data_IF_283587295457
#
_entry.id   IF_283587295457
#
_cell.length_a   1.000
_cell.length_b   1.000
_cell.length_c   1.000
_cell.angle_alpha   90.00
_cell.angle_beta   90.00
_cell.angle_gamma   90.00
#
_symmetry.space_group_name_H-M   'P 1'
#
loop_
_entity.id
_entity.type
_entity.pdbx_description
1 polymer ?
#
# COMPACT_ATOMS: atom_id res chain seq x y z
N UNK A 1 -12.22 -1.70 2.35
CA UNK A 1 -11.00 -0.67 2.79
C UNK A 1 -10.36 0.09 2.37
N UNK A 2 -9.99 -0.09 1.31
CA UNK A 2 -9.21 1.17 0.65
C UNK A 2 -10.74 2.18 0.47
N UNK A 3 -11.88 2.30 0.64
CA UNK A 3 -12.71 3.51 0.48
C UNK A 3 -13.03 3.75 2.39
N UNK A 4 -12.40 2.90 2.88
CA UNK A 4 -12.14 2.93 4.46
C UNK A 4 -11.84 4.28 5.05
N UNK A 5 -11.76 4.84 6.27
CA UNK A 5 -11.21 5.91 6.55
C UNK A 5 -9.80 5.97 7.70
N UNK A 6 -9.57 4.58 7.78
CA UNK A 6 -8.49 4.18 8.75
C UNK A 6 -7.28 4.48 7.47
N UNK A 7 -6.16 4.63 8.30
CA UNK A 7 -4.30 4.53 7.75
C UNK A 7 -3.99 3.20 7.18
N UNK A 8 -4.12 3.51 6.08
CA UNK A 8 -3.55 1.65 5.50
C UNK A 8 -2.13 1.56 5.42
N UNK A 9 -1.05 0.52 5.97
CA UNK A 9 0.10 0.49 6.24
C UNK A 9 1.10 -0.60 4.54
N UNK A 10 1.82 -0.08 4.06
CA UNK A 10 2.37 -1.26 3.04
C UNK A 10 2.88 -2.05 3.98
N UNK A 11 2.73 -3.29 3.88
CA UNK A 11 2.90 -4.72 5.06
C UNK A 11 4.23 -5.51 4.33
N UNK A 12 4.35 -5.64 2.90
CA UNK A 12 5.30 -6.35 1.70
C UNK A 12 4.99 -6.17 0.60
N UNK A 13 6.16 -6.20 -0.21
CA UNK A 13 6.49 -6.49 -1.66
C UNK A 13 7.07 -7.18 -2.34
N UNK A 14 6.70 -7.12 -3.28
CA UNK A 14 7.85 -8.44 -3.68
C UNK A 14 9.29 -7.62 -3.69
N UNK A 15 10.03 -8.77 -3.94
CA UNK A 15 11.39 -8.41 -3.73
C UNK A 15 12.29 -7.67 -4.91
N UNK A 16 11.74 -8.12 -5.96
CA UNK A 16 12.12 -7.24 -7.70
C UNK A 16 11.42 -5.82 -7.69
N UNK A 17 10.40 -5.70 -6.48
CA UNK A 17 10.19 -4.01 -6.73
C UNK A 17 11.22 -3.25 -6.04
N UNK A 18 11.99 -2.41 -6.37
CA UNK A 18 13.33 -1.43 -6.45
C UNK A 18 12.21 -0.32 -5.96
N UNK A 19 11.37 -0.28 -4.09
CA UNK A 19 11.02 0.29 -3.83
C UNK A 19 11.77 1.41 -2.88
N UNK A 20 12.32 2.46 -2.95
CA UNK A 20 12.99 3.13 -2.51
C UNK A 20 12.40 3.50 -0.93
N UNK A 21 12.69 3.24 0.37
CA UNK A 21 12.19 3.81 1.66
C UNK A 21 11.14 3.06 1.72
N UNK A 22 10.66 1.41 1.32
CA UNK A 22 9.28 1.01 1.95
C UNK A 22 8.93 0.93 3.26
N UNK A 23 9.77 1.05 4.11
CA UNK A 23 9.66 1.46 5.56
C UNK A 23 8.83 2.58 5.68
N UNK A 24 7.35 2.34 6.67
CA UNK A 24 6.99 3.37 6.81
C UNK A 24 5.90 4.42 6.03
N UNK A 25 5.71 3.51 4.82
CA UNK A 25 4.90 4.07 3.74
C UNK A 25 3.21 3.78 4.32
N UNK A 26 2.65 5.35 4.77
CA UNK A 26 1.39 4.89 5.24
C UNK A 26 0.11 5.46 4.62
N UNK A 27 -0.89 5.14 3.80
CA UNK A 27 -1.92 5.68 2.94
C UNK A 27 -2.58 6.46 3.97
N UNK A 28 -3.23 7.56 3.96
CA UNK A 28 -4.18 8.21 5.13
C UNK A 28 -5.76 8.72 3.81
N UNK A 29 -6.77 8.42 4.78
CA UNK A 29 -7.83 8.74 3.91
C UNK A 29 -7.96 10.61 4.08
N UNK A 30 -8.24 11.27 2.73
CA UNK A 30 -8.69 12.42 2.84
C UNK A 30 -10.24 12.56 2.61
N UNK A 31 -10.90 12.24 1.51
CA UNK A 31 -11.75 12.63 1.52
C UNK A 31 -12.44 11.27 0.14
N UNK A 32 -14.25 11.15 0.04
CA UNK A 32 -14.90 10.39 -0.97
C UNK A 32 -15.76 11.64 -2.01
N UNK A 33 -15.84 11.17 -3.01
CA UNK A 33 -16.33 11.66 -4.16
C UNK A 33 -17.11 10.94 -5.43
N UNK A 34 -18.49 10.66 -4.66
CA UNK A 34 -19.01 9.97 -5.96
C UNK A 34 -18.64 8.15 -5.83
N UNK A 35 -17.80 7.62 -6.71
CA UNK A 35 -17.14 6.39 -6.53
C UNK A 35 -15.47 6.77 -6.89
N UNK A 36 -15.21 7.93 -6.43
CA UNK A 36 -13.80 7.99 -6.42
C UNK A 36 -13.38 8.47 -4.61
N UNK A 37 -11.93 7.75 -4.33
CA UNK A 37 -11.60 8.23 -3.33
C UNK A 37 -10.18 8.73 -3.09
N UNK A 38 -10.26 9.04 -2.93
CA UNK A 38 -8.83 9.99 -2.37
C UNK A 38 -8.36 9.78 -1.31
N UNK A 39 -6.93 9.41 -1.47
CA UNK A 39 -6.02 9.24 -0.07
C UNK A 39 -4.78 9.49 -0.35
N UNK A 40 -3.56 10.14 0.78
CA UNK A 40 -2.70 10.58 0.55
C UNK A 40 -1.83 8.74 0.78
N UNK A 41 -0.54 9.11 0.05
CA UNK A 41 0.85 8.17 0.09
C UNK A 41 1.94 9.23 0.78
N UNK A 42 2.10 8.60 2.08
CA UNK A 42 3.57 9.61 2.38
C UNK A 42 4.26 8.12 3.21
N UNK A 43 5.69 8.95 3.77
CA UNK A 43 6.61 7.93 4.34
C UNK A 43 6.13 8.64 5.60
N UNK A 44 6.24 7.90 6.99
CA UNK A 44 5.79 8.39 8.44
C UNK A 44 7.18 8.53 8.78
N UNK A 45 7.79 8.98 9.73
CA UNK A 45 8.91 9.24 10.51
C UNK A 45 9.62 8.00 11.15
N UNK A 46 11.01 7.63 10.82
CA UNK A 46 11.74 6.50 11.91
C UNK A 46 11.92 7.22 13.08
N UNK A 47 12.31 6.13 14.01
CA UNK A 47 12.50 6.17 15.34
C UNK A 47 14.04 7.15 15.60
N UNK A 48 15.38 7.18 14.44
CA UNK A 48 16.64 7.57 14.32
C UNK A 48 17.10 8.59 13.63
N UNK A 49 16.06 8.91 12.07
CA UNK A 49 16.56 9.63 11.31
C UNK A 49 16.27 11.02 10.54
N UNK A 50 16.28 12.10 10.66
CA UNK A 50 16.10 13.43 10.13
C UNK A 50 16.32 13.17 8.33
N UNK A 51 16.60 12.66 7.94
CA UNK A 51 16.71 12.41 6.40
C UNK A 51 15.90 11.70 5.36
N UNK A 52 14.97 10.87 5.70
CA UNK A 52 13.83 10.69 4.98
C UNK A 52 12.92 11.59 4.03
N UNK A 53 13.75 11.57 2.45
CA UNK A 53 13.33 11.94 1.77
C UNK A 53 11.43 11.93 2.07
N UNK A 54 10.71 13.08 2.61
CA UNK A 54 9.23 13.33 2.67
C UNK A 54 8.34 12.86 1.01
N UNK A 55 8.30 12.10 1.14
CA UNK A 55 7.25 11.63 0.11
C UNK A 55 5.81 11.71 0.41
N UNK A 56 4.89 12.66 0.05
CA UNK A 56 3.55 12.91 0.31
C UNK A 56 2.97 13.75 -0.39
N UNK A 57 2.13 12.30 -1.51
CA UNK A 57 1.48 12.89 -2.72
C UNK A 57 -0.04 12.26 -2.34
N UNK A 58 -0.60 12.80 -2.99
CA UNK A 58 -2.44 12.60 -3.06
C UNK A 58 -3.17 11.80 -4.32
N UNK A 59 -3.36 10.56 -3.73
CA UNK A 59 -4.05 9.43 -4.63
C UNK A 59 -5.03 9.76 -4.87
N UNK A 60 -6.00 9.65 -6.27
CA UNK A 60 -7.22 9.39 -6.33
C UNK A 60 -7.30 8.46 -7.01
N UNK A 61 -8.55 7.54 -6.23
CA UNK A 61 -8.53 5.92 -6.71
C UNK A 61 -9.79 5.52 -7.03
N UNK A 62 -10.18 4.98 -8.03
CA UNK A 62 -11.21 4.92 -8.53
C UNK A 62 -11.16 3.20 -8.92
N UNK A 63 -12.60 2.53 -8.88
CA UNK A 63 -12.81 1.26 -9.20
C UNK A 63 -13.30 0.95 -10.43
N UNK A 64 -12.45 0.55 -11.36
CA UNK A 64 -12.95 0.24 -12.69
C UNK A 64 -13.51 -1.19 -12.75
N UNK A 65 -14.85 -1.62 -13.09
CA UNK A 65 -14.70 -3.01 -13.04
C UNK A 65 -15.53 -3.13 -14.95
N UNK A 66 -14.51 -3.45 -15.54
CA UNK A 66 -14.64 -3.36 -17.08
C UNK A 66 -15.04 -5.06 -17.48
N UNK A 67 -16.39 -5.70 -16.77
CA UNK A 67 -16.34 -7.35 -16.96
C UNK A 67 -14.92 -8.20 -17.09
N UNK A 68 -14.08 -7.79 -16.24
CA UNK A 68 -13.09 -8.59 -15.99
C UNK A 68 -13.40 -9.74 -14.58
N UNK A 69 -12.79 -10.68 -14.70
CA UNK A 69 -13.21 -11.19 -13.41
C UNK A 69 -12.61 -10.66 -12.17
N UNK A 70 -11.05 -9.72 -12.31
CA UNK A 70 -10.97 -9.21 -10.57
C UNK A 70 -11.22 -7.68 -11.15
N UNK A 71 -11.62 -6.81 -9.66
CA UNK A 71 -11.73 -5.77 -9.82
C UNK A 71 -10.04 -5.02 -9.99
N UNK A 72 -10.32 -3.68 -10.80
CA UNK A 72 -9.13 -2.97 -11.10
C UNK A 72 -9.45 -1.76 -9.66
N UNK A 73 -8.39 -1.14 -9.67
CA UNK A 73 -8.02 0.25 -9.21
C UNK A 73 -7.05 1.22 -10.24
N UNK A 74 -8.01 2.23 -10.47
CA UNK A 74 -6.97 3.25 -11.55
C UNK A 74 -6.47 4.01 -10.19
N UNK A 75 -5.37 4.46 -10.38
CA UNK A 75 -4.64 4.64 -9.38
C UNK A 75 -4.06 6.32 -9.63
N UNK A 76 -4.24 7.34 -9.63
CA UNK A 76 -3.93 8.59 -10.36
C UNK A 76 -3.00 9.66 -9.07
N UNK A 77 -2.05 10.66 -9.33
CA UNK A 77 -1.91 11.27 -8.29
C UNK A 77 -2.05 12.27 -8.80
N UNK A 78 -3.13 13.34 -7.89
CA UNK A 78 -3.09 14.86 -8.25
C UNK A 78 -2.24 15.46 -8.64
N UNK A 79 -0.72 15.77 -7.64
CA UNK A 79 -0.01 16.43 -8.04
C UNK A 79 1.34 15.63 -8.90
N UNK A 80 2.03 16.47 -9.66
CA UNK A 80 2.47 16.16 -10.96
C UNK A 80 3.61 15.18 -10.49
N UNK A 81 4.06 14.67 -9.69
CA UNK A 81 4.97 13.91 -8.91
C UNK A 81 5.57 12.11 -9.22
N UNK A 82 4.88 12.19 -10.74
CA UNK A 82 5.82 11.04 -11.37
C UNK A 82 7.25 11.64 -11.20
N UNK A 83 8.08 10.38 -10.84
CA UNK A 83 8.17 9.02 -11.03
C UNK A 83 8.51 8.10 -9.63
N UNK A 84 7.58 7.70 -8.70
CA UNK A 84 8.21 6.58 -7.65
C UNK A 84 7.12 5.44 -7.28
N UNK A 85 5.63 5.62 -7.78
CA UNK A 85 4.73 4.70 -7.53
C UNK A 85 4.10 4.37 -9.18
N UNK A 86 3.84 4.88 -10.08
CA UNK A 86 3.49 4.93 -11.39
C UNK A 86 1.91 5.32 -11.17
N UNK A 87 1.47 6.13 -12.23
CA UNK A 87 0.53 6.28 -12.47
C UNK A 87 0.14 5.02 -13.65
N UNK A 88 -0.67 3.88 -12.26
CA UNK A 88 -0.79 2.72 -13.21
C UNK A 88 -2.18 2.27 -12.75
N UNK A 89 -3.08 1.11 -13.67
CA UNK A 89 -4.00 0.59 -13.21
C UNK A 89 -3.63 -0.53 -12.17
N UNK A 90 -3.76 -0.91 -11.08
CA UNK A 90 -3.46 -1.80 -10.17
C UNK A 90 -4.44 -2.96 -10.25
N UNK A 91 -4.31 -4.40 -10.46
CA UNK A 91 -5.26 -5.26 -10.17
C UNK A 91 -5.59 -5.41 -9.21
N UNK A 92 -6.79 -5.86 -8.61
CA UNK A 92 -6.50 -6.52 -7.18
C UNK A 92 -6.89 -7.90 -7.00
N UNK A 93 -5.64 -8.48 -6.46
CA UNK A 93 -5.24 -10.52 -6.47
C UNK A 93 -6.26 -10.79 -5.60
N UNK A 94 -6.33 -10.03 -4.65
CA UNK A 94 -6.88 -10.65 -3.31
C UNK A 94 -7.36 -9.39 -2.34
N UNK A 95 -8.28 -9.68 -1.55
CA UNK A 95 -8.75 -8.76 -0.38
C UNK A 95 -9.42 -9.65 0.55
N UNK A 96 -8.79 -9.34 1.93
CA UNK A 96 -9.69 -10.00 2.82
C UNK A 96 -10.29 -8.66 3.77
N UNK A 97 -11.38 -8.70 3.88
CA UNK A 97 -12.38 -7.78 4.47
C UNK A 97 -11.88 -7.79 6.09
N UNK A 98 -11.51 -6.15 5.57
CA UNK A 98 -10.86 -5.36 7.33
C UNK A 98 -10.01 -5.68 7.41
N UNK A 99 -9.09 -6.34 6.66
CA UNK A 99 -7.49 -6.49 7.12
C UNK A 99 -6.67 -6.62 6.27
N UNK A 100 -6.79 -7.04 4.90
CA UNK A 100 -5.81 -6.31 3.93
C UNK A 100 -6.08 -6.55 2.60
N UNK A 101 -4.99 -6.42 1.86
CA UNK A 101 -5.65 -6.12 0.43
C UNK A 101 -4.10 -6.40 -0.90
N UNK A 102 -3.73 -7.05 -1.73
CA UNK A 102 -3.06 -7.29 -2.59
C UNK A 102 -3.35 -6.72 -3.50
N UNK A 103 -1.70 -5.94 -3.79
CA UNK A 103 -2.38 -5.38 -5.34
C UNK A 103 -1.41 -5.72 -6.26
N UNK A 104 -1.56 -6.25 -7.66
CA UNK A 104 -0.50 -6.10 -8.94
C UNK A 104 -0.14 -5.06 -9.18
N UNK A 105 1.35 -5.00 -9.05
CA UNK A 105 1.79 -3.66 -9.55
C UNK A 105 2.02 -4.44 -11.70
N UNK A 106 1.69 -2.82 -12.59
CA UNK A 106 1.79 -3.26 -14.20
C UNK A 106 3.30 -3.30 -14.04
N UNK A 107 3.58 -4.95 -14.81
CA UNK A 107 4.81 -5.46 -15.22
C UNK A 107 5.41 -6.05 -16.41
N UNK A 108 6.11 -5.86 -16.91
CA UNK A 108 6.42 -6.42 -18.30
C UNK A 108 6.19 -7.69 -18.95
N UNK A 109 6.66 -8.70 -18.07
CA UNK A 109 7.19 -9.70 -17.86
C UNK A 109 7.50 -10.47 -17.34
N UNK A 110 6.70 -11.32 -16.27
CA UNK A 110 7.35 -12.03 -14.85
C UNK A 110 6.17 -12.96 -15.36
N UNK A 111 6.48 -14.42 -14.87
CA UNK A 111 5.73 -15.70 -14.66
C UNK A 111 5.10 -15.44 -13.53
N UNK A 112 5.56 -14.50 -12.47
CA UNK A 112 4.87 -14.03 -11.28
C UNK A 112 4.44 -12.78 -11.35
N UNK A 113 3.27 -12.45 -11.12
CA UNK A 113 2.70 -10.67 -10.80
C UNK A 113 3.69 -10.18 -9.82
N UNK A 114 4.29 -8.74 -10.04
CA UNK A 114 4.85 -8.08 -8.96
C UNK A 114 3.46 -7.54 -8.08
N UNK A 115 3.94 -7.43 -6.86
CA UNK A 115 2.94 -7.67 -5.56
C UNK A 115 3.31 -6.07 -4.58
N UNK A 116 1.82 -6.21 -4.17
CA UNK A 116 2.60 -4.85 -2.97
C UNK A 116 1.16 -5.63 -2.11
N UNK A 117 1.28 -5.70 -0.81
CA UNK A 117 0.73 -5.93 0.06
C UNK A 117 -0.05 -4.71 1.00
N UNK A 118 -0.91 -4.51 1.47
CA UNK A 118 -1.62 -2.78 2.22
C UNK A 118 -2.21 -3.92 3.03
N UNK A 119 -2.88 -3.22 4.48
CA UNK A 119 -3.48 -3.85 5.19
C UNK A 119 -3.33 -2.56 6.57
N UNK A 120 -4.46 -2.75 7.54
CA UNK A 120 -4.17 -2.01 8.83
C UNK A 120 -3.11 -2.16 10.07
N UNK A 121 -2.88 -3.00 10.38
CA UNK A 121 -2.16 -4.02 10.65
C UNK A 121 -1.59 -5.23 10.09
N UNK A 122 -0.01 -5.67 10.78
CA UNK A 122 0.84 -6.80 10.17
C UNK A 122 -0.11 -7.81 10.79
N UNK A 123 -0.18 -8.78 9.63
CA UNK A 123 -1.07 -10.13 10.08
C UNK A 123 -0.55 -11.78 9.06
N UNK A 124 -0.17 -12.83 10.02
CA UNK A 124 0.17 -13.37 8.91
C UNK A 124 -0.52 -14.25 7.73
N UNK A 125 -1.52 -14.58 8.06
CA UNK A 125 -2.55 -14.51 7.13
C UNK A 125 -2.67 -14.00 5.58
N UNK A 126 -2.56 -12.46 5.88
CA UNK A 126 -2.33 -12.22 4.62
C UNK A 126 -0.72 -11.85 3.85
N UNK A 127 0.18 -12.26 4.44
CA UNK A 127 1.34 -12.43 4.29
C UNK A 127 1.68 -13.87 3.39
N UNK A 128 0.69 -14.65 3.93
CA UNK A 128 0.88 -16.56 3.69
C UNK A 128 0.10 -15.71 2.55
N UNK A 129 -1.06 -15.28 2.12
CA UNK A 129 -1.68 -15.13 0.91
C UNK A 129 -0.77 -13.94 -0.58
N UNK A 130 0.10 -13.58 0.59
CA UNK A 130 0.47 -12.96 -0.50
C UNK A 130 1.94 -13.76 -1.10
N UNK A 131 2.67 -14.79 -0.37
CA UNK A 131 3.26 -15.59 -1.06
C UNK A 131 2.53 -16.78 -1.99
N UNK A 132 1.13 -17.07 -1.51
CA UNK A 132 0.97 -17.73 -2.26
C UNK A 132 0.48 -17.25 -3.77
N UNK A 133 -0.32 -16.19 -3.90
CA UNK A 133 -0.13 -15.37 -5.48
C UNK A 133 0.79 -14.64 -5.89
N UNK A 134 1.96 -13.92 -4.85
CA UNK A 134 2.88 -13.49 -5.70
C UNK A 134 4.23 -14.13 -5.78
N UNK A 135 4.16 -15.17 -4.84
CA UNK A 135 5.72 -15.14 -4.32
C UNK A 135 6.76 -15.12 -3.50
N UNK A 136 7.87 -15.18 -3.17
CA UNK A 136 8.33 -14.84 -1.91
C UNK A 136 8.49 -12.98 -2.50
N UNK A 137 8.43 -12.26 -1.41
CA UNK A 137 8.70 -11.12 -0.72
C UNK A 137 8.99 -10.57 0.14
N UNK A 138 9.60 -9.34 0.29
CA UNK A 138 9.72 -8.60 1.48
C UNK A 138 8.85 -8.04 2.54
N UNK A 139 8.75 -8.56 3.64
CA UNK A 139 7.98 -7.51 4.83
C UNK A 139 8.57 -6.51 4.97
N UNK A 140 7.60 -5.74 5.56
CA UNK A 140 7.83 -4.23 5.98
C UNK A 140 8.16 -4.32 7.28
N UNK A 141 8.59 -4.11 8.37
CA UNK A 141 9.10 -3.86 9.61
C UNK A 141 8.36 -2.19 10.16
N UNK A 142 7.30 -2.61 10.38
CA UNK A 142 6.56 -1.49 11.31
C UNK A 142 6.76 -0.38 12.10
N UNK A 143 7.87 -1.91 13.50
CA UNK A 143 8.36 -1.61 14.63
C UNK A 143 9.43 -0.31 14.62
N UNK A 144 9.45 0.19 13.75
CA UNK A 144 10.50 1.51 13.05
C UNK A 144 9.91 2.42 12.76
N UNK A 145 8.66 2.51 12.90
CA UNK A 145 7.78 4.01 11.88
C UNK A 145 7.31 4.32 13.36
N UNK A 146 7.57 5.60 13.66
CA UNK A 146 6.57 6.13 14.73
C UNK A 146 5.63 7.51 13.87
N UNK A 147 4.53 7.30 14.46
CA UNK A 147 3.43 8.06 14.26
C UNK A 147 3.63 9.36 15.39
N UNK A 148 3.62 10.67 14.88
CA UNK A 148 4.09 11.97 15.46
C UNK A 148 3.18 11.80 16.87
N UNK A 149 3.53 12.44 17.72
CA UNK A 149 3.16 12.55 19.08
C UNK A 149 1.10 12.97 19.30
N UNK A 150 0.88 13.02 18.23
CA UNK A 150 -0.67 13.53 18.40
C UNK A 150 -1.73 12.00 17.67
N UNK A 151 -0.82 10.91 17.41
CA UNK A 151 -1.65 9.74 17.49
C UNK A 151 -0.87 8.68 18.14
N UNK A 152 -1.89 7.97 19.12
CA UNK A 152 -1.38 7.50 20.09
C UNK A 152 -0.80 6.01 19.77
N UNK A 153 0.11 5.53 19.95
CA UNK A 153 0.86 3.98 19.25
C UNK A 153 -0.25 3.11 19.27
N UNK A 154 -0.79 2.92 18.11
CA UNK A 154 -1.94 2.42 18.13
C UNK A 154 -0.88 0.59 18.26
N UNK A 155 -0.86 -0.24 18.34
CA UNK A 155 0.04 -1.70 18.29
C UNK A 155 -0.27 -1.99 16.61
N UNK A 156 1.06 -1.59 16.51
CA UNK A 156 0.92 -1.73 15.06
C UNK A 156 1.06 -3.59 14.83
N UNK A 157 1.63 -4.32 16.10
CA UNK A 157 1.39 -5.57 15.25
C UNK A 157 3.01 -6.16 15.21
N UNK A 158 3.73 -6.36 15.91
CA UNK A 158 5.00 -7.73 15.13
C UNK A 158 4.31 -8.85 14.20
N UNK A 159 4.68 -8.95 13.20
CA UNK A 159 4.51 -10.44 12.47
C UNK A 159 6.16 -11.30 13.22
N UNK A 160 5.42 -11.58 14.50
CA UNK A 160 6.85 -12.88 14.87
C UNK A 160 6.36 -14.06 14.34
#
# INVERSE_FOLDING_TARGET
MIRATESLRLLMHSSQLKVKNPQCLISKFVRKEKDQVFRTVQTNYKKEDKKFAKLKTTLKISGQNNNSSFPHLQISSITDLSPRLGIQIQTVLHAEEKECFVLQVPSSDESRPLCVLWGYKCTFKCQKKFVEVCGAGRPVHLSECYISKKEKAADLGRCT
#
